data_IF_131585205187
#
_entry.id   IF_131585205187
#
_cell.length_a   1.000
_cell.length_b   1.000
_cell.length_c   1.000
_cell.angle_alpha   90.00
_cell.angle_beta   90.00
_cell.angle_gamma   90.00
#
_symmetry.space_group_name_H-M   'P 1'
#
loop_
_entity.id
_entity.type
_entity.pdbx_description
1 polymer ?
#
# COMPACT_ATOMS: atom_id res chain seq x y z
N UNK A 1 23.99 5.10 89.04
CA UNK A 1 24.18 4.03 88.05
C UNK A 1 23.57 4.58 86.72
N UNK A 2 24.41 4.63 85.89
CA UNK A 2 25.25 5.34 84.57
C UNK A 2 25.23 4.08 83.69
N UNK A 3 24.11 4.03 82.70
CA UNK A 3 23.86 2.82 81.57
C UNK A 3 24.37 3.36 80.25
N UNK A 4 25.80 2.81 80.33
CA UNK A 4 26.49 3.87 78.70
C UNK A 4 26.13 2.79 77.92
N UNK A 5 25.63 3.28 76.58
CA UNK A 5 24.81 2.37 75.52
C UNK A 5 26.15 3.18 74.52
N UNK A 6 26.81 1.77 74.22
CA UNK A 6 27.87 1.62 73.11
C UNK A 6 26.91 1.91 71.36
N UNK A 7 27.18 2.70 70.50
CA UNK A 7 26.77 2.58 69.40
C UNK A 7 27.58 2.05 68.85
N UNK A 8 27.33 1.05 67.74
CA UNK A 8 28.39 0.54 66.82
C UNK A 8 27.37 1.05 65.17
N UNK A 9 28.53 1.91 64.99
CA UNK A 9 28.18 2.32 63.42
C UNK A 9 28.63 1.14 62.01
N UNK A 10 27.67 0.32 61.40
CA UNK A 10 27.38 -0.34 60.87
C UNK A 10 28.05 0.42 59.06
N UNK A 11 28.92 0.86 58.46
CA UNK A 11 29.14 1.28 56.97
C UNK A 11 28.26 0.32 55.93
N UNK A 12 27.43 1.06 55.16
CA UNK A 12 26.82 0.34 54.29
C UNK A 12 27.52 0.67 53.18
N UNK A 13 28.31 0.05 52.40
CA UNK A 13 28.94 0.38 50.47
C UNK A 13 27.87 0.30 50.28
N UNK A 14 27.08 1.84 48.91
CA UNK A 14 26.20 1.45 48.26
C UNK A 14 27.03 0.93 46.98
N UNK A 15 27.28 0.16 46.61
CA UNK A 15 27.50 -0.13 45.30
C UNK A 15 26.60 0.46 44.17
N UNK A 16 27.60 1.62 43.17
CA UNK A 16 25.88 2.38 42.13
C UNK A 16 26.26 0.92 41.10
N UNK A 17 25.53 0.60 41.07
CA UNK A 17 25.38 -0.14 39.61
C UNK A 17 24.81 0.84 38.68
N UNK A 18 25.75 0.90 37.56
CA UNK A 18 25.05 2.01 36.49
C UNK A 18 25.00 0.80 35.51
N UNK A 19 23.31 0.92 35.45
CA UNK A 19 22.67 0.08 34.43
C UNK A 19 22.64 1.00 32.94
N UNK A 20 23.69 0.51 32.35
CA UNK A 20 23.65 1.35 30.66
C UNK A 20 22.11 0.65 30.35
N UNK A 21 21.20 1.81 30.21
CA UNK A 21 19.88 1.56 29.38
C UNK A 21 20.53 1.68 28.04
N UNK A 22 21.00 0.83 26.85
CA UNK A 22 21.31 0.72 25.96
C UNK A 22 19.80 1.18 24.77
N UNK A 23 19.77 2.63 24.68
CA UNK A 23 18.23 3.20 24.00
C UNK A 23 18.36 2.30 22.54
N UNK A 24 17.93 1.05 22.69
CA UNK A 24 17.79 0.64 21.24
C UNK A 24 16.48 1.38 20.36
N UNK A 25 17.40 2.12 19.36
CA UNK A 25 16.38 2.85 18.30
C UNK A 25 15.68 2.31 17.46
N UNK A 26 14.24 1.90 17.91
CA UNK A 26 13.19 1.06 17.02
C UNK A 26 13.03 2.14 15.77
N UNK A 27 13.71 2.24 14.92
CA UNK A 27 13.23 3.08 13.91
C UNK A 27 12.47 1.95 12.55
N UNK A 28 11.20 1.52 13.16
CA UNK A 28 9.68 1.14 12.45
C UNK A 28 10.24 1.42 11.09
N UNK A 29 11.27 0.16 10.08
CA UNK A 29 11.33 0.78 8.93
C UNK A 29 10.32 0.75 8.35
N UNK A 30 9.36 1.02 7.65
CA UNK A 30 8.36 0.60 6.92
C UNK A 30 8.36 -0.32 6.20
N UNK A 31 7.77 -1.24 6.15
CA UNK A 31 8.35 -2.47 5.28
C UNK A 31 7.45 -1.54 3.90
N UNK A 32 8.29 -1.44 2.95
CA UNK A 32 8.20 -1.87 1.73
C UNK A 32 7.58 -2.83 1.30
N UNK A 33 6.32 -2.97 0.36
CA UNK A 33 5.54 -3.88 -0.09
C UNK A 33 7.07 -4.72 -1.04
N UNK A 34 7.29 -5.91 -0.72
CA UNK A 34 8.16 -6.36 -1.81
C UNK A 34 7.86 -6.42 -3.24
N UNK A 35 9.29 -5.89 -3.90
CA UNK A 35 8.61 -5.70 -5.80
C UNK A 35 9.50 -7.00 -6.36
N UNK A 36 8.22 -7.36 -6.26
CA UNK A 36 8.57 -8.95 -7.09
C UNK A 36 8.97 -8.98 -8.23
N UNK A 37 10.11 -9.06 -8.79
CA UNK A 37 10.56 -9.35 -9.94
C UNK A 37 10.00 -10.51 -10.47
N UNK A 38 9.03 -10.56 -11.86
CA UNK A 38 9.11 -11.17 -12.72
C UNK A 38 9.87 -11.19 -13.68
N UNK A 39 10.21 -12.71 -13.86
CA UNK A 39 11.23 -13.24 -15.21
C UNK A 39 10.61 -12.71 -16.27
N UNK A 40 10.90 -11.49 -17.44
CA UNK A 40 9.87 -11.33 -18.28
C UNK A 40 11.09 -12.63 -19.26
N UNK A 41 10.27 -12.96 -20.03
CA UNK A 41 10.93 -14.30 -20.71
C UNK A 41 11.17 -14.53 -21.73
N UNK A 42 11.23 -13.06 -22.35
CA UNK A 42 11.99 -12.54 -23.67
C UNK A 42 12.41 -11.19 -23.85
N UNK A 43 12.67 -10.46 -22.64
CA UNK A 43 13.50 -9.26 -22.71
C UNK A 43 15.09 -9.63 -22.05
N UNK A 44 16.49 -9.08 -23.03
CA UNK A 44 17.74 -8.92 -22.45
C UNK A 44 17.64 -8.28 -22.07
N UNK A 45 17.98 -8.81 -20.13
CA UNK A 45 18.05 -7.97 -18.62
C UNK A 45 19.05 -7.41 -18.79
N UNK A 46 20.07 -7.31 -19.81
CA UNK A 46 21.01 -6.38 -19.52
C UNK A 46 20.68 -4.83 -20.63
N UNK A 47 19.72 -4.93 -21.38
CA UNK A 47 18.93 -3.91 -21.99
C UNK A 47 18.04 -3.06 -20.94
N UNK A 48 17.36 -3.60 -20.41
CA UNK A 48 16.35 -3.20 -19.38
C UNK A 48 16.53 -1.61 -19.13
N UNK A 49 15.30 -1.26 -19.08
CA UNK A 49 15.59 0.31 -18.05
C UNK A 49 14.62 0.20 -17.21
N UNK A 50 14.45 1.37 -16.22
CA UNK A 50 13.23 1.61 -15.31
C UNK A 50 12.94 3.34 -15.89
N UNK A 51 11.19 3.23 -15.02
CA UNK A 51 10.59 4.54 -15.01
C UNK A 51 10.85 4.77 -13.35
N UNK A 52 10.79 6.02 -13.35
CA UNK A 52 10.61 6.40 -12.12
C UNK A 52 9.87 7.87 -12.22
N UNK A 53 9.50 8.71 -11.52
CA UNK A 53 8.75 9.46 -11.18
C UNK A 53 7.68 10.00 -10.02
N UNK A 54 6.59 11.19 -10.04
CA UNK A 54 6.35 11.63 -8.82
C UNK A 54 5.25 12.11 -9.57
N UNK A 55 3.82 11.81 -8.57
CA UNK A 55 2.33 12.32 -8.85
C UNK A 55 1.99 13.29 -8.09
N UNK A 56 1.79 14.42 -8.30
CA UNK A 56 1.34 16.24 -7.66
C UNK A 56 -0.12 16.34 -7.60
N UNK A 57 -0.90 16.72 -6.86
CA UNK A 57 -1.96 17.59 -6.94
C UNK A 57 -1.63 19.17 -6.91
N UNK A 58 -2.46 19.36 -8.09
CA UNK A 58 -2.06 21.14 -8.33
C UNK A 58 -3.42 21.72 -8.15
N UNK A 59 -3.11 22.33 -7.11
CA UNK A 59 -4.26 23.51 -6.30
C UNK A 59 -4.93 23.08 -5.10
N UNK A 60 -5.93 23.32 -4.76
CA UNK A 60 -6.50 22.87 -3.63
C UNK A 60 -7.09 21.27 -3.76
N UNK A 61 -6.11 20.51 -2.21
CA UNK A 61 -7.04 19.24 -2.15
C UNK A 61 -8.71 19.26 -2.06
N UNK A 62 -9.62 18.15 -2.83
CA UNK A 62 -10.82 18.30 -2.63
C UNK A 62 -10.89 17.43 -1.02
N UNK A 63 -12.21 17.72 -0.38
CA UNK A 63 -12.17 17.95 1.17
C UNK A 63 -12.47 15.87 0.93
N UNK A 64 -12.02 15.16 2.16
CA UNK A 64 -12.07 13.78 1.94
C UNK A 64 -13.28 14.56 3.26
N UNK A 65 -14.30 13.48 3.19
CA UNK A 65 -15.37 13.10 4.28
C UNK A 65 -15.04 12.28 5.57
N UNK A 66 -15.30 13.20 7.03
CA UNK A 66 -15.39 12.08 8.27
C UNK A 66 -16.07 11.00 8.04
N UNK A 67 -15.53 9.81 8.17
CA UNK A 67 -16.21 8.62 8.82
C UNK A 67 -16.82 8.56 10.06
N UNK A 68 -17.98 7.91 9.81
CA UNK A 68 -18.79 8.07 11.42
C UNK A 68 -19.15 6.57 11.35
N UNK A 69 -18.00 6.41 12.30
CA UNK A 69 -18.25 4.57 12.93
C UNK A 69 -18.94 4.52 13.84
N UNK A 70 -19.79 5.32 14.43
CA UNK A 70 -20.38 5.16 15.82
C UNK A 70 -21.54 3.95 15.69
N UNK A 71 -21.90 3.33 14.47
CA UNK A 71 -22.76 1.90 14.28
C UNK A 71 -22.11 0.77 14.61
N UNK A 72 -20.54 0.46 14.69
CA UNK A 72 -19.70 0.08 15.43
C UNK A 72 -18.65 0.28 15.70
N UNK A 73 -19.02 0.24 18.06
CA UNK A 73 -17.90 0.37 19.20
C UNK A 73 -16.48 0.35 18.62
N UNK A 74 -16.51 -1.08 18.06
CA UNK A 74 -15.02 -1.71 17.83
C UNK A 74 -14.26 -0.75 17.16
N UNK A 75 -14.80 -0.29 15.68
CA UNK A 75 -14.02 0.14 14.59
C UNK A 75 -14.08 1.65 15.30
N UNK A 76 -15.10 2.10 16.16
CA UNK A 76 -14.65 3.93 16.81
C UNK A 76 -13.85 3.47 17.67
N UNK A 77 -13.36 2.45 18.37
CA UNK A 77 -12.33 2.19 19.50
C UNK A 77 -10.74 2.28 19.08
N UNK A 78 -10.63 1.61 17.84
CA UNK A 78 -9.60 1.29 17.06
C UNK A 78 -8.79 2.90 16.75
N UNK A 79 -9.62 3.91 17.04
CA UNK A 79 -9.04 5.62 16.48
C UNK A 79 -8.80 6.45 17.91
N UNK A 80 -7.54 6.91 17.95
CA UNK A 80 -7.62 7.68 18.64
C UNK A 80 -8.31 9.27 18.30
N UNK A 81 -8.75 9.36 17.21
CA UNK A 81 -9.49 10.73 16.78
C UNK A 81 -10.47 10.75 15.42
N UNK A 82 -10.69 11.79 14.57
CA UNK A 82 -11.45 11.39 13.47
C UNK A 82 -10.70 10.99 12.13
N UNK A 83 -11.61 9.64 11.57
CA UNK A 83 -11.06 9.15 10.28
C UNK A 83 -11.42 9.87 9.17
N UNK A 84 -10.98 10.10 8.02
CA UNK A 84 -11.21 10.17 6.77
C UNK A 84 -11.32 9.44 5.82
N UNK A 85 -12.05 9.84 4.83
CA UNK A 85 -12.48 8.75 3.61
C UNK A 85 -11.09 9.08 2.74
N UNK A 86 -10.56 8.39 2.27
CA UNK A 86 -8.92 8.17 1.73
C UNK A 86 -8.82 8.41 -0.36
N UNK A 87 -9.98 8.99 -0.43
CA UNK A 87 -10.56 9.21 -1.77
C UNK A 87 -9.46 10.06 -2.65
N UNK A 88 -8.65 10.66 -1.83
CA UNK A 88 -8.08 11.91 -2.18
C UNK A 88 -6.80 11.75 -1.23
N UNK A 89 -5.94 11.39 -0.74
CA UNK A 89 -4.63 11.64 0.16
C UNK A 89 -3.41 11.98 -0.51
N UNK A 90 -3.39 13.46 -0.17
CA UNK A 90 -2.12 14.41 -0.18
C UNK A 90 -1.43 14.62 0.64
N UNK A 91 0.16 13.85 0.65
CA UNK A 91 0.89 13.81 1.17
C UNK A 91 1.81 15.39 1.06
N UNK A 92 2.91 15.71 1.80
CA UNK A 92 4.04 16.35 1.76
C UNK A 92 4.43 17.29 0.25
N UNK A 93 4.64 18.51 0.23
CA UNK A 93 4.41 18.90 -1.11
C UNK A 93 3.61 18.60 -2.00
N UNK A 94 2.47 18.39 -2.04
CA UNK A 94 1.34 17.96 -2.73
C UNK A 94 1.61 16.74 -3.49
N UNK A 95 2.18 15.49 -2.69
CA UNK A 95 2.66 14.58 -3.48
C UNK A 95 0.70 13.33 -2.84
N UNK A 96 0.83 12.52 -4.29
CA UNK A 96 -0.23 12.30 -4.57
C UNK A 96 -0.22 10.75 -3.88
N UNK A 97 -0.93 10.28 -3.33
CA UNK A 97 -1.15 8.72 -2.80
C UNK A 97 -2.24 8.13 -3.31
N UNK A 98 -1.76 6.89 -3.65
CA UNK A 98 -3.36 5.98 -4.06
C UNK A 98 -3.45 5.54 -5.36
N UNK A 99 -2.20 6.60 -6.32
CA UNK A 99 -2.00 6.56 -8.33
C UNK A 99 -1.72 5.26 -8.69
N UNK A 100 -2.29 4.62 -9.44
CA UNK A 100 -1.83 3.43 -9.99
C UNK A 100 -1.34 3.82 -11.41
N UNK A 101 -0.11 3.91 -11.65
CA UNK A 101 0.72 4.35 -12.87
C UNK A 101 1.17 2.37 -13.46
N UNK A 102 0.76 2.73 -14.71
CA UNK A 102 1.32 1.65 -15.53
C UNK A 102 1.61 1.56 -17.08
N UNK A 103 1.77 0.92 -17.91
CA UNK A 103 2.07 0.34 -19.38
C UNK A 103 0.64 0.52 -19.72
N UNK A 104 0.38 1.65 -20.37
CA UNK A 104 -1.11 0.88 -21.01
C UNK A 104 -1.33 0.84 -22.54
N UNK A 105 -0.01 1.26 -23.07
CA UNK A 105 0.09 0.78 -24.61
C UNK A 105 1.87 0.56 -25.44
N UNK A 106 1.92 -0.28 -26.09
CA UNK A 106 3.52 -0.39 -26.15
C UNK A 106 4.33 -1.93 -25.79
N UNK A 107 3.59 -3.01 -24.98
CA UNK A 107 4.26 -3.83 -25.15
C UNK A 107 4.06 -4.64 -26.01
N UNK A 108 3.07 -4.96 -26.82
CA UNK A 108 2.62 -6.13 -28.02
C UNK A 108 2.20 -7.14 -27.49
N UNK A 109 2.35 -8.13 -27.53
CA UNK A 109 1.93 -9.53 -27.48
C UNK A 109 2.74 -10.20 -26.27
N UNK A 110 3.32 -9.59 -25.67
CA UNK A 110 4.36 -10.55 -24.77
C UNK A 110 3.26 -10.90 -23.58
N UNK A 111 3.64 -11.95 -23.18
CA UNK A 111 2.88 -13.14 -21.69
C UNK A 111 3.89 -13.14 -20.53
N UNK A 112 2.87 -12.90 -19.73
CA UNK A 112 4.37 -12.81 -18.12
C UNK A 112 3.41 -13.78 -16.99
N UNK A 113 4.54 -14.80 -16.30
CA UNK A 113 3.80 -15.57 -15.45
C UNK A 113 3.63 -14.58 -14.32
N UNK A 114 2.92 -14.62 -13.60
CA UNK A 114 2.25 -13.89 -12.76
C UNK A 114 3.45 -14.27 -11.22
N UNK A 115 3.91 -13.75 -10.48
CA UNK A 115 4.46 -13.38 -9.20
C UNK A 115 3.55 -14.75 -8.48
N UNK A 116 4.44 -15.42 -7.45
CA UNK A 116 3.91 -16.63 -7.31
C UNK A 116 3.37 -15.57 -5.15
N UNK A 117 4.43 -15.11 -5.19
CA UNK A 117 4.22 -14.23 -3.87
C UNK A 117 2.67 -13.40 -3.67
N UNK A 118 1.75 -13.92 -2.68
CA UNK A 118 0.62 -13.03 -2.84
C UNK A 118 1.09 -11.47 -2.48
N UNK A 119 0.01 -10.56 -3.16
CA UNK A 119 0.19 -9.36 -2.42
C UNK A 119 -0.87 -9.22 -1.39
N UNK A 120 -1.15 -8.56 -0.46
CA UNK A 120 -1.66 -8.45 0.45
C UNK A 120 -2.65 -7.09 0.99
N UNK A 121 -3.99 -7.49 1.33
CA UNK A 121 -4.78 -6.41 1.44
C UNK A 121 -5.53 -6.67 2.62
N UNK A 122 -4.67 -5.95 3.79
CA UNK A 122 -5.34 -5.84 5.04
C UNK A 122 -6.26 -5.07 5.82
N UNK A 123 -7.56 -5.68 6.30
CA UNK A 123 -8.32 -5.27 6.99
C UNK A 123 -8.12 -4.43 8.67
N UNK A 124 -7.97 -2.99 8.77
CA UNK A 124 -7.45 -3.00 10.05
C UNK A 124 -7.42 -1.22 10.45
N UNK A 125 -8.65 -0.80 11.67
CA UNK A 125 -8.86 0.23 12.00
C UNK A 125 -9.80 -0.01 11.25
N UNK A 126 -11.26 -1.14 10.65
CA UNK A 126 -12.38 -0.64 9.73
C UNK A 126 -12.03 0.15 8.73
N UNK A 127 -10.53 0.18 8.02
CA UNK A 127 -10.34 0.39 6.53
C UNK A 127 -9.48 -0.76 6.09
N UNK A 128 -9.35 -0.82 4.88
CA UNK A 128 -8.82 -0.83 3.86
C UNK A 128 -7.14 -0.48 3.65
N UNK A 129 -6.05 -1.39 4.65
CA UNK A 129 -4.56 -0.40 4.42
C UNK A 129 -4.45 -1.13 3.28
N UNK A 130 -3.82 -0.24 2.30
CA UNK A 130 -3.81 -0.51 1.02
C UNK A 130 -4.84 -0.06 0.31
N UNK A 131 -5.47 1.29 0.24
CA UNK A 131 -6.75 1.76 -0.55
C UNK A 131 -7.08 1.60 -1.91
N UNK A 132 -5.74 1.24 -2.28
CA UNK A 132 -5.75 0.85 -3.85
C UNK A 132 -4.56 -0.37 -4.15
N UNK A 133 -4.85 -1.49 -3.71
CA UNK A 133 -3.68 -2.79 -4.60
C UNK A 133 -3.80 -3.17 -5.97
N UNK A 134 -2.63 -3.31 -6.85
CA UNK A 134 -2.37 -3.61 -7.74
C UNK A 134 -1.69 -5.46 -8.03
N UNK A 135 -2.34 -5.88 -8.96
CA UNK A 135 -1.76 -7.51 -8.95
C UNK A 135 -1.56 -7.80 -10.50
N UNK A 136 -0.64 -9.28 -10.79
CA UNK A 136 -0.71 -8.97 -12.28
C UNK A 136 -2.20 -10.37 -11.97
N UNK A 137 -2.75 -10.67 -13.04
CA UNK A 137 -3.66 -11.65 -13.70
C UNK A 137 -3.03 -12.92 -13.24
N UNK A 138 -4.10 -13.76 -12.32
CA UNK A 138 -3.29 -14.91 -12.01
C UNK A 138 -2.27 -14.64 -10.49
N UNK A 139 -1.68 -13.71 -10.05
CA UNK A 139 -1.35 -13.64 -9.13
C UNK A 139 -2.66 -13.87 -8.04
N UNK A 140 -1.68 -14.14 -6.33
CA UNK A 140 -2.84 -14.52 -5.54
C UNK A 140 -2.97 -13.22 -4.72
N UNK A 141 -4.20 -13.07 -4.72
CA UNK A 141 -4.71 -11.21 -3.54
C UNK A 141 -4.75 -12.29 -2.17
N UNK A 142 -4.56 -12.61 -0.79
CA UNK A 142 -4.48 -12.39 0.07
C UNK A 142 -4.96 -10.97 1.27
N UNK A 143 -6.60 -11.36 1.51
CA UNK A 143 -7.01 -10.75 2.60
C UNK A 143 -6.87 -11.27 3.67
N UNK A 144 -6.43 -9.98 4.46
CA UNK A 144 -6.48 -10.56 6.30
C UNK A 144 -7.39 -9.51 7.09
N UNK A 145 -8.16 -10.22 7.75
CA UNK A 145 -8.88 -8.96 9.03
C UNK A 145 -7.99 -9.37 10.33
N UNK A 146 -7.34 -8.39 10.78
CA UNK A 146 -6.41 -8.02 12.15
C UNK A 146 -7.54 -6.97 12.77
N UNK A 147 -8.99 -6.77 12.23
CA UNK A 147 -9.50 -6.32 13.78
C UNK A 147 -10.19 -7.16 14.44
N UNK A 148 -11.01 -6.64 15.79
CA UNK A 148 -11.54 -7.18 16.77
C UNK A 148 -12.88 -7.45 16.16
N UNK A 149 -13.54 -6.90 14.82
CA UNK A 149 -14.40 -7.14 14.86
C UNK A 149 -15.06 -7.65 13.37
N UNK A 150 -16.08 -8.31 12.83
CA UNK A 150 -15.67 -9.34 11.32
C UNK A 150 -16.24 -8.26 10.60
N UNK A 151 -15.94 -8.60 9.13
CA UNK A 151 -15.77 -8.17 7.96
C UNK A 151 -16.19 -8.92 6.96
N UNK A 152 -16.45 -7.92 5.34
CA UNK A 152 -16.69 -9.08 4.60
C UNK A 152 -16.02 -7.85 3.67
N UNK A 153 -15.32 -8.75 2.57
CA UNK A 153 -14.76 -8.65 1.01
C UNK A 153 -15.66 -8.59 0.08
N UNK A 154 -15.95 -7.36 -0.74
CA UNK A 154 -16.95 -7.71 -1.68
C UNK A 154 -15.86 -6.65 -2.68
N UNK A 155 -15.37 -7.22 -3.79
CA UNK A 155 -14.63 -7.00 -4.95
C UNK A 155 -16.04 -7.05 -6.33
N UNK A 156 -16.74 -5.87 -6.89
CA UNK A 156 -17.66 -5.87 -7.97
C UNK A 156 -16.88 -5.89 -9.03
N UNK A 157 -16.39 -6.37 -9.73
CA UNK A 157 -15.40 -6.62 -11.38
C UNK A 157 -16.75 -6.33 -12.15
N UNK A 158 -16.53 -5.69 -13.07
CA UNK A 158 -16.62 -5.93 -14.66
C UNK A 158 -16.32 -7.15 -15.28
N UNK A 159 -15.39 -7.77 -15.46
CA UNK A 159 -14.53 -8.51 -16.28
C UNK A 159 -14.33 -10.06 -15.55
N UNK A 160 -13.96 -9.41 -14.56
CA UNK A 160 -13.89 -10.72 -13.44
C UNK A 160 -15.02 -11.71 -12.67
N UNK A 161 -15.24 -12.49 -12.05
CA UNK A 161 -16.20 -13.17 -11.17
C UNK A 161 -16.01 -12.37 -10.07
N UNK A 162 -17.15 -11.81 -9.86
CA UNK A 162 -17.82 -11.18 -8.20
C UNK A 162 -17.90 -12.23 -7.76
N UNK A 163 -17.69 -11.71 -6.43
CA UNK A 163 -17.91 -12.82 -5.15
C UNK A 163 -18.08 -11.93 -3.88
N UNK A 164 -18.60 -12.22 -2.82
CA UNK A 164 -18.55 -11.63 -1.34
C UNK A 164 -18.63 -12.77 -0.19
N UNK A 165 -17.33 -12.63 0.50
CA UNK A 165 -16.99 -13.36 1.79
C UNK A 165 -16.98 -12.81 2.89
N UNK A 166 -17.49 -13.33 3.82
CA UNK A 166 -17.33 -13.32 5.04
C UNK A 166 -16.48 -13.30 5.76
N UNK A 167 -15.47 -12.35 6.57
CA UNK A 167 -14.11 -12.62 7.16
C UNK A 167 -14.08 -12.04 8.68
N UNK A 168 -14.27 -13.39 9.87
CA UNK A 168 -14.04 -13.02 10.86
C UNK A 168 -12.81 -12.59 11.88
N UNK A 169 -12.24 -12.09 12.26
CA UNK A 169 -11.32 -12.00 13.18
C UNK A 169 -10.01 -12.89 12.68
N UNK A 170 -9.14 -12.61 12.16
CA UNK A 170 -7.57 -13.38 12.11
C UNK A 170 -8.48 -14.86 10.68
N UNK A 171 -9.16 -14.45 10.11
CA UNK A 171 -9.18 -15.18 8.96
C UNK A 171 -9.11 -14.10 7.91
N UNK A 172 -8.10 -15.43 7.20
CA UNK A 172 -7.08 -14.96 5.79
C UNK A 172 -8.51 -15.53 4.78
N UNK A 173 -8.09 -14.77 3.42
CA UNK A 173 -9.33 -15.09 2.33
C UNK A 173 -7.87 -14.86 1.00
N UNK A 174 -7.24 -16.32 0.61
CA UNK A 174 -7.01 -16.07 -0.95
C UNK A 174 -7.82 -16.18 -2.26
N UNK A 175 -7.92 -15.02 -3.29
CA UNK A 175 -8.21 -14.86 -4.27
C UNK A 175 -7.57 -14.66 -5.32
N UNK A 176 -7.90 -15.54 -7.23
CA UNK A 176 -7.33 -14.61 -8.05
C UNK A 176 -8.39 -13.95 -8.64
N UNK A 177 -8.21 -13.04 -9.56
CA UNK A 177 -8.66 -12.25 -10.96
C UNK A 177 -7.67 -13.02 -12.18
N UNK A 178 -8.47 -13.94 -12.67
CA UNK A 178 -7.59 -14.18 -14.50
C UNK A 178 -7.67 -13.36 -15.36
N UNK A 179 -8.67 -12.22 -15.33
CA UNK A 179 -9.14 -11.08 -16.48
C UNK A 179 -8.27 -9.46 -15.96
N UNK A 180 -7.16 -9.03 -16.91
CA UNK A 180 -6.75 -7.50 -16.52
C UNK A 180 -7.93 -6.67 -16.65
N UNK A 181 -7.79 -5.77 -15.28
CA UNK A 181 -9.29 -4.98 -15.12
C UNK A 181 -8.59 -3.68 -14.23
N UNK A 182 -9.09 -2.91 -14.53
CA UNK A 182 -8.35 -1.59 -13.96
C UNK A 182 -9.14 -1.02 -12.93
N UNK A 183 -8.75 -0.82 -11.30
CA UNK A 183 -9.80 -0.22 -10.73
C UNK A 183 -11.73 -0.85 -10.40
N UNK A 184 -11.27 -2.53 -10.36
CA UNK A 184 -11.96 -2.87 -9.73
C UNK A 184 -12.88 -2.63 -8.20
N UNK A 185 -13.32 -1.70 -8.25
CA UNK A 185 -14.35 -1.47 -6.59
C UNK A 185 -14.41 -2.44 -5.73
N UNK A 186 -13.66 -2.39 -4.43
CA UNK A 186 -13.96 -3.10 -2.87
C UNK A 186 -14.76 -2.49 -2.32
N UNK A 187 -15.71 -3.32 -1.67
CA UNK A 187 -16.67 -2.64 -0.98
C UNK A 187 -16.79 -3.59 0.84
N UNK A 188 -16.71 -3.44 1.94
CA UNK A 188 -17.36 -4.23 2.62
C UNK A 188 -19.22 -3.71 3.02
N UNK A 189 -19.54 -4.87 3.19
CA UNK A 189 -21.31 -4.80 3.49
C UNK A 189 -21.55 -4.40 4.73
N UNK A 190 -20.62 -4.97 5.52
CA UNK A 190 -20.77 -4.31 7.53
C UNK A 190 -20.83 -2.91 7.60
N UNK A 191 -19.63 -2.31 7.08
CA UNK A 191 -19.23 -1.51 7.48
C UNK A 191 -19.47 -0.23 5.88
N UNK A 192 -20.18 0.45 5.34
CA UNK A 192 -20.38 1.14 3.94
C UNK A 192 -19.48 2.06 3.81
N UNK A 193 -18.23 2.42 4.93
CA UNK A 193 -17.52 3.59 4.99
C UNK A 193 -15.58 2.76 4.19
N UNK A 194 -16.09 1.73 4.22
CA UNK A 194 -14.97 0.61 3.78
C UNK A 194 -14.94 0.53 2.38
N UNK A 195 -14.40 1.06 1.62
CA UNK A 195 -14.00 1.02 0.39
C UNK A 195 -12.51 0.81 -0.28
N UNK A 196 -12.19 0.23 -1.39
CA UNK A 196 -10.92 0.36 -1.73
C UNK A 196 -11.22 -0.14 -3.19
N UNK A 197 -10.09 -0.16 -4.20
CA UNK A 197 -9.71 -0.67 -5.70
C UNK A 197 -8.90 -1.76 -5.44
N UNK A 198 -9.10 -2.32 -6.44
CA UNK A 198 -7.68 -3.62 -7.17
C UNK A 198 -7.85 -3.08 -8.97
N UNK A 199 -6.50 -3.11 -9.12
CA UNK A 199 -6.13 -3.52 -10.33
C UNK A 199 -5.52 -5.00 -10.67
N UNK A 200 -6.08 -5.06 -11.62
CA UNK A 200 -5.14 -6.31 -12.38
C UNK A 200 -4.63 -5.74 -13.61
N UNK A 201 -3.70 -6.41 -13.91
CA UNK A 201 -2.77 -6.19 -14.77
C UNK A 201 -2.24 -7.55 -15.91
N UNK A 202 -1.94 -7.70 -16.97
CA UNK A 202 -1.44 -8.88 -17.52
C UNK A 202 0.17 -8.96 -17.73
N UNK A 203 0.89 -7.91 -17.05
CA UNK A 203 2.22 -7.55 -17.37
C UNK A 203 2.97 -6.57 -15.58
N UNK A 204 3.91 -7.08 -15.49
CA UNK A 204 4.46 -6.25 -14.16
C UNK A 204 5.06 -4.73 -14.24
N UNK A 205 4.62 -4.41 -15.02
CA UNK A 205 5.14 -2.71 -15.32
C UNK A 205 3.93 -2.09 -14.81
N UNK A 206 3.50 -2.00 -13.58
CA UNK A 206 2.71 -1.02 -12.89
C UNK A 206 3.19 -0.50 -11.13
N UNK A 207 2.78 0.48 -11.22
CA UNK A 207 3.18 0.70 -9.35
C UNK A 207 1.90 1.61 -9.08
N UNK A 208 1.78 1.75 -7.64
CA UNK A 208 1.05 2.43 -6.57
C UNK A 208 1.39 3.45 -6.01
N UNK A 209 1.16 4.74 -5.84
CA UNK A 209 1.97 5.63 -5.13
C UNK A 209 1.56 5.29 -4.04
N UNK A 210 2.52 5.57 -3.18
CA UNK A 210 2.46 5.99 -1.35
C UNK A 210 2.36 7.27 -0.80
N UNK A 211 2.44 7.87 0.11
CA UNK A 211 2.28 9.28 0.68
C UNK A 211 3.52 10.26 0.24
N UNK A 212 4.68 9.79 -0.07
CA UNK A 212 5.28 10.49 -0.98
C UNK A 212 4.96 10.71 -2.34
N UNK A 213 4.44 10.06 -3.10
CA UNK A 213 3.31 10.55 -4.74
C UNK A 213 4.71 10.37 -5.36
N UNK A 214 6.05 8.90 -4.56
CA UNK A 214 6.74 8.46 -5.59
C UNK A 214 6.38 7.33 -6.48
N UNK A 215 7.06 6.64 -7.14
CA UNK A 215 6.75 5.33 -8.17
C UNK A 215 8.24 4.66 -8.78
N UNK A 216 8.15 3.66 -8.73
CA UNK A 216 9.17 3.28 -9.93
C UNK A 216 8.85 1.84 -10.64
N UNK A 217 9.13 1.54 -11.70
CA UNK A 217 8.76 0.66 -12.72
C UNK A 217 10.13 -0.06 -13.09
N UNK A 218 10.22 -1.08 -13.02
CA UNK A 218 11.50 -2.11 -13.73
C UNK A 218 11.51 -2.85 -14.31
N UNK A 219 12.47 -3.28 -14.93
CA UNK A 219 12.77 -4.16 -16.23
C UNK A 219 11.93 -3.60 -17.55
N UNK A 220 12.06 -2.60 -17.35
CA UNK A 220 11.14 -2.33 -18.90
C UNK A 220 12.18 -2.32 -19.93
N UNK A 221 11.61 -3.33 -21.12
CA UNK A 221 12.25 -3.23 -21.92
C UNK A 221 12.46 -1.57 -23.02
N UNK A 222 13.85 -1.94 -23.52
CA UNK A 222 13.68 -0.53 -24.95
C UNK A 222 12.65 -0.50 -25.20
N UNK A 223 12.06 0.71 -25.81
CA UNK A 223 10.43 0.65 -26.61
C UNK A 223 10.41 2.49 -26.14
N UNK A 224 9.03 2.38 -26.79
CA UNK A 224 7.82 4.03 -26.80
C UNK A 224 6.83 3.22 -26.30
N UNK A 225 6.13 3.82 -25.33
CA UNK A 225 5.42 3.35 -24.07
C UNK A 225 4.24 4.56 -24.11
N UNK A 226 3.32 4.11 -23.84
CA UNK A 226 2.05 5.28 -22.65
C UNK A 226 1.80 4.74 -21.58
N UNK A 227 2.37 5.25 -20.94
CA UNK A 227 1.87 5.49 -19.80
C UNK A 227 1.19 6.32 -19.34
N UNK A 228 0.14 5.51 -18.34
CA UNK A 228 -1.42 6.08 -17.65
C UNK A 228 -1.20 5.78 -16.17
N UNK A 229 -1.55 7.01 -15.96
CA UNK A 229 -1.60 7.31 -14.54
C UNK A 229 -3.44 7.63 -13.59
N UNK A 230 -3.54 6.44 -13.01
CA UNK A 230 -5.24 6.46 -12.59
C UNK A 230 -5.18 6.99 -11.22
N UNK A 231 -6.76 7.78 -10.75
CA UNK A 231 -6.81 8.18 -9.21
C UNK A 231 -8.30 8.42 -9.63
N UNK A 232 -8.80 7.79 -8.27
CA UNK A 232 -10.18 7.27 -8.01
C UNK A 232 -11.42 8.43 -8.85
N UNK A 233 -10.93 9.66 -8.24
CA UNK A 233 -11.79 10.85 -8.51
C UNK A 233 -11.10 11.89 -8.99
N UNK A 234 -9.93 11.71 -9.32
CA UNK A 234 -9.20 12.95 -10.73
C UNK A 234 -9.03 12.35 -12.04
N UNK A 235 -9.42 10.74 -12.30
CA UNK A 235 -9.88 10.10 -13.47
C UNK A 235 -8.12 9.88 -13.42
N UNK A 236 -7.50 9.74 -14.95
CA UNK A 236 -6.81 9.61 -15.50
C UNK A 236 -6.05 10.39 -16.49
N UNK A 237 -4.64 10.18 -16.41
CA UNK A 237 -3.23 11.44 -17.27
C UNK A 237 -2.81 10.26 -17.90
N UNK A 238 -2.04 10.43 -19.42
CA UNK A 238 -1.39 9.59 -20.19
C UNK A 238 -0.42 10.90 -20.36
N UNK A 239 0.76 10.11 -20.45
CA UNK A 239 2.15 10.50 -21.36
C UNK A 239 2.62 9.43 -22.49
N UNK A 240 3.31 10.02 -23.70
CA UNK A 240 3.68 8.83 -24.35
C UNK A 240 5.79 9.02 -23.69
N UNK A 241 6.27 7.87 -23.83
CA UNK A 241 7.37 8.12 -23.48
C UNK A 241 8.35 6.85 -23.85
N UNK A 242 9.46 7.38 -24.42
CA UNK A 242 10.40 6.60 -24.70
C UNK A 242 11.43 6.30 -23.69
N UNK A 243 11.98 5.05 -23.86
CA UNK A 243 13.19 4.50 -22.62
C UNK A 243 13.77 3.92 -23.36
N UNK A 244 15.20 3.75 -23.12
CA UNK A 244 16.27 3.60 -23.93
C UNK A 244 16.89 2.82 -22.99
N UNK A 245 17.72 1.95 -23.90
CA UNK A 245 18.58 0.64 -23.12
C UNK A 245 19.37 1.09 -21.88
N UNK A 246 19.41 0.58 -20.82
CA UNK A 246 19.64 1.26 -19.21
C UNK A 246 19.35 2.41 -18.86
N UNK A 247 18.44 3.15 -19.66
CA UNK A 247 17.90 4.51 -19.12
C UNK A 247 17.00 4.65 -17.83
N UNK A 248 17.29 5.36 -17.15
CA UNK A 248 16.68 5.77 -16.11
C UNK A 248 15.64 7.15 -16.64
N UNK A 249 14.52 6.45 -16.59
CA UNK A 249 13.35 7.68 -17.40
C UNK A 249 12.60 8.31 -16.08
N UNK A 250 12.91 9.57 -15.86
CA UNK A 250 11.71 10.14 -14.85
C UNK A 250 10.47 10.97 -15.91
N UNK A 251 9.45 11.13 -14.94
CA UNK A 251 8.33 11.51 -15.51
C UNK A 251 7.40 12.41 -14.10
N UNK A 252 6.54 13.16 -14.31
CA UNK A 252 6.18 14.25 -13.55
C UNK A 252 4.26 13.89 -14.23
N UNK A 253 3.43 13.44 -13.12
CA UNK A 253 2.04 13.57 -13.67
C UNK A 253 1.63 14.37 -12.57
N UNK A 254 1.02 15.26 -13.04
CA UNK A 254 0.00 16.71 -12.53
C UNK A 254 -1.50 15.99 -12.71
N UNK A 255 -2.10 15.84 -11.25
CA UNK A 255 -3.50 16.01 -11.60
C UNK A 255 -4.13 17.28 -10.78
N UNK A 256 -5.25 17.76 -11.33
CA UNK A 256 -6.04 19.10 -11.19
C UNK A 256 -7.61 18.91 -10.89
#
# INVERSE_FOLDING_TARGET
>A
MRSTYLVIATAAALIHSAAHFEQQDLTAKASEPPLGRAKSSSGDAATEGELLGTVTLAGQAPRNHTINMAADPECAKSHAGPVTSEEVVVGAANALANVIIYISEGLGTQSFDPPKEPVVMEQKGCQYQGHVVAIEAGQKLRVENSDSTSHNIHPIPANNREWNRSQPQGVAIEATFGREEIAIPVKCNIHPWMKGYIAVFKHPYFAVTGKDGEFVIKGIPPGTYTITAWQEKLGTSTQKVTIGPKEEKNVEFVFR
#
